data_IF_589864709246
#
_entry.id   IF_589864709246
#
_cell.length_a   1.000
_cell.length_b   1.000
_cell.length_c   1.000
_cell.angle_alpha   90.00
_cell.angle_beta   90.00
_cell.angle_gamma   90.00
#
_symmetry.space_group_name_H-M   'P 1'
#
loop_
_entity.id
_entity.type
_entity.pdbx_description
1 polymer ?
#
# COMPACT_ATOMS: atom_id res chain seq x y z
N UNK A 1 1.86 -27.12 -4.87
CA UNK A 1 1.13 -26.23 -3.82
C UNK A 1 2.82 -25.48 -3.07
N UNK A 2 2.38 -24.10 -2.85
CA UNK A 2 3.41 -23.14 -1.95
C UNK A 2 3.60 -23.69 -0.47
N UNK A 3 4.28 -23.77 0.04
CA UNK A 3 4.67 -24.20 1.14
C UNK A 3 3.30 -23.04 1.93
N UNK A 4 3.02 -23.40 3.52
CA UNK A 4 2.41 -22.93 4.25
C UNK A 4 3.21 -21.84 5.22
N UNK A 5 3.46 -20.51 5.17
CA UNK A 5 4.03 -19.76 6.11
C UNK A 5 3.25 -19.56 7.65
N UNK A 6 4.41 -20.28 8.48
CA UNK A 6 4.57 -20.09 9.80
C UNK A 6 4.70 -19.01 10.42
N UNK A 7 3.66 -17.85 11.03
CA UNK A 7 3.45 -16.97 11.71
C UNK A 7 3.93 -17.34 13.06
N UNK A 8 4.82 -17.00 13.56
CA UNK A 8 5.46 -17.63 14.76
C UNK A 8 5.82 -16.08 15.73
N UNK A 9 5.05 -16.04 17.14
CA UNK A 9 5.34 -15.04 18.33
C UNK A 9 6.71 -14.31 18.25
N UNK A 10 7.90 -15.10 18.25
CA UNK A 10 9.31 -14.89 17.88
C UNK A 10 9.99 -14.17 16.96
N UNK A 11 9.36 -14.36 15.61
CA UNK A 11 9.98 -13.91 14.36
C UNK A 11 8.71 -13.20 13.58
N UNK A 12 8.86 -11.60 13.77
CA UNK A 12 8.74 -10.76 13.15
C UNK A 12 8.23 -10.63 11.79
N UNK A 13 6.49 -10.14 10.87
CA UNK A 13 6.81 -10.01 9.61
C UNK A 13 7.77 -8.97 9.02
N UNK A 14 8.76 -9.27 8.24
CA UNK A 14 9.74 -8.61 7.67
C UNK A 14 9.51 -7.81 6.34
N UNK A 15 9.88 -6.90 5.62
CA UNK A 15 9.90 -6.29 4.31
C UNK A 15 9.70 -7.43 2.81
N UNK A 16 10.53 -8.38 3.11
CA UNK A 16 10.93 -9.75 2.16
C UNK A 16 10.14 -10.90 2.27
N UNK A 17 9.68 -11.05 3.50
CA UNK A 17 8.26 -12.08 3.88
C UNK A 17 6.96 -11.43 2.84
N UNK A 18 6.70 -10.19 3.55
CA UNK A 18 5.64 -9.70 3.06
C UNK A 18 5.76 -9.38 1.39
N UNK A 19 6.68 -9.28 0.89
CA UNK A 19 6.32 -9.06 -0.81
C UNK A 19 6.42 -10.45 -1.00
N UNK A 20 7.04 -11.47 -0.86
CA UNK A 20 6.95 -13.56 -0.78
C UNK A 20 5.25 -13.21 -0.88
N UNK A 21 4.96 -12.90 0.44
CA UNK A 21 3.46 -13.50 0.66
C UNK A 21 2.36 -12.50 0.07
N UNK A 22 2.67 -11.51 -0.24
CA UNK A 22 1.63 -10.83 -1.64
C UNK A 22 1.86 -10.85 -3.07
N UNK A 23 3.21 -11.67 -3.49
CA UNK A 23 3.22 -12.53 -4.92
C UNK A 23 2.72 -13.37 -4.61
N UNK A 24 2.22 -14.69 -3.65
CA UNK A 24 1.96 -16.04 -3.21
C UNK A 24 0.74 -16.11 -2.65
N UNK A 25 0.20 -17.38 -3.22
CA UNK A 25 -1.01 -17.86 -3.33
C UNK A 25 -0.74 -18.60 -1.33
N UNK A 26 0.10 -18.36 -0.83
CA UNK A 26 0.79 -19.28 0.43
C UNK A 26 -0.12 -19.08 1.16
N UNK A 27 -0.80 -19.80 2.00
CA UNK A 27 -1.64 -19.57 3.18
C UNK A 27 -0.85 -19.44 4.50
N UNK A 28 -0.97 -18.43 5.04
CA UNK A 28 -0.40 -18.37 6.14
C UNK A 28 -1.03 -18.69 7.67
N UNK A 29 -0.27 -19.39 8.33
CA UNK A 29 -0.71 -20.55 9.77
C UNK A 29 0.33 -20.02 11.10
N UNK A 30 -0.74 -20.32 12.02
CA UNK A 30 0.16 -19.71 13.14
C UNK A 30 0.42 -21.50 13.98
N UNK A 31 1.52 -20.90 14.80
CA UNK A 31 1.79 -22.00 16.16
C UNK A 31 1.38 -22.00 17.05
N UNK A 32 0.79 -21.02 17.56
CA UNK A 32 0.24 -20.13 18.68
C UNK A 32 -0.41 -21.70 19.73
N UNK A 33 0.27 -22.00 20.23
CA UNK A 33 -0.18 -23.06 21.60
C UNK A 33 -1.21 -22.53 22.36
N UNK A 34 -2.32 -22.88 22.56
CA UNK A 34 -3.40 -21.85 23.35
C UNK A 34 -3.03 -22.60 24.86
N UNK A 35 -2.37 -21.16 25.68
CA UNK A 35 -2.04 -20.33 26.56
C UNK A 35 -2.91 -19.16 26.72
N UNK A 36 -3.87 -18.53 27.55
CA UNK A 36 -4.28 -17.81 27.68
C UNK A 36 -3.59 -16.86 28.65
N UNK A 37 -2.64 -16.00 28.50
CA UNK A 37 -1.59 -15.34 29.37
C UNK A 37 -2.25 -14.24 30.12
N UNK A 38 -3.83 -13.67 29.66
CA UNK A 38 -4.81 -12.96 31.04
C UNK A 38 -5.51 -13.87 31.32
N UNK A 39 -5.54 -13.22 32.70
CA UNK A 39 -7.12 -13.80 33.39
C UNK A 39 -8.05 -13.16 32.92
N UNK A 40 -9.37 -14.04 32.45
CA UNK A 40 -10.05 -13.87 32.45
C UNK A 40 -11.26 -12.88 32.99
N UNK A 41 -10.97 -11.47 32.60
CA UNK A 41 -12.06 -10.78 32.63
C UNK A 41 -13.23 -10.76 32.48
N UNK A 42 -14.08 -10.79 33.53
CA UNK A 42 -15.52 -11.42 33.34
C UNK A 42 -16.38 -9.99 32.57
N UNK A 43 -16.22 -8.93 32.46
CA UNK A 43 -16.78 -7.71 31.84
C UNK A 43 -16.07 -7.55 29.94
N UNK A 44 -15.70 -8.46 29.60
CA UNK A 44 -15.43 -8.63 28.27
C UNK A 44 -16.68 -7.82 27.44
N UNK A 45 -16.82 -7.00 26.85
CA UNK A 45 -17.68 -6.33 25.89
C UNK A 45 -17.59 -5.58 24.52
N UNK A 46 -18.30 -6.26 23.31
CA UNK A 46 -17.99 -5.53 22.19
C UNK A 46 -18.24 -4.06 22.11
N UNK A 47 -18.66 -3.26 23.11
CA UNK A 47 -18.61 -1.73 23.17
C UNK A 47 -18.27 -1.16 22.64
N UNK A 48 -16.89 -0.97 23.19
CA UNK A 48 -15.36 -0.25 22.86
C UNK A 48 -15.39 -0.43 21.19
N UNK A 49 -15.75 -1.33 20.64
CA UNK A 49 -15.05 -1.52 19.03
C UNK A 49 -16.09 -1.18 18.53
N UNK A 50 -17.62 -1.00 19.18
CA UNK A 50 -19.16 -0.15 18.43
C UNK A 50 -18.76 1.02 18.52
N UNK A 51 -18.09 1.24 19.82
CA UNK A 51 -17.77 3.14 19.68
C UNK A 51 -16.70 3.41 18.67
N UNK A 52 -15.89 2.44 19.00
CA UNK A 52 -14.78 3.56 18.10
C UNK A 52 -14.79 2.67 16.25
N UNK A 53 -15.86 2.51 16.08
CA UNK A 53 -16.30 1.70 14.54
C UNK A 53 -17.07 2.91 13.81
N UNK A 54 -16.32 4.33 14.09
CA UNK A 54 -16.45 5.91 13.65
C UNK A 54 -16.10 6.15 12.11
N UNK A 55 -15.61 5.08 11.70
CA UNK A 55 -14.37 5.46 10.23
C UNK A 55 -15.69 5.68 8.90
N UNK A 56 -15.21 6.70 8.72
CA UNK A 56 -16.28 7.36 7.29
C UNK A 56 -15.16 7.92 5.91
N UNK A 57 -15.94 7.70 5.19
CA UNK A 57 -15.38 8.39 3.91
C UNK A 57 -15.31 7.15 2.58
N UNK A 58 -14.53 7.31 1.93
CA UNK A 58 -14.34 5.80 0.53
C UNK A 58 -13.92 4.52 1.69
N UNK A 59 -14.14 3.40 1.00
CA UNK A 59 -13.68 2.01 1.86
C UNK A 59 -12.18 1.97 1.10
N UNK A 60 -11.32 1.15 1.89
CA UNK A 60 -10.22 1.32 2.35
C UNK A 60 -10.15 -0.24 1.16
N UNK A 61 -9.13 -0.20 0.27
CA UNK A 61 -9.20 -1.30 -0.78
C UNK A 61 -8.61 -2.58 -0.42
N UNK A 62 -9.57 -3.32 -0.77
CA UNK A 62 -9.22 -4.69 -0.29
C UNK A 62 -7.96 -5.43 -0.47
N UNK A 63 -6.74 -5.21 -0.84
CA UNK A 63 -6.06 -5.42 -0.91
C UNK A 63 -4.99 -4.39 0.20
N UNK A 64 -5.47 -3.91 0.57
CA UNK A 64 -4.94 -3.28 1.67
C UNK A 64 -5.31 -3.85 3.37
N UNK A 65 -6.76 -3.88 3.25
CA UNK A 65 -8.27 -4.86 4.41
C UNK A 65 -7.52 -5.97 4.27
N UNK A 66 -6.66 -6.69 3.41
CA UNK A 66 -5.95 -8.10 3.39
C UNK A 66 -4.79 -7.82 3.93
N UNK A 67 -3.67 -7.35 3.88
CA UNK A 67 -2.44 -6.62 4.72
C UNK A 67 -2.53 -6.37 6.13
N UNK A 68 -3.63 -5.44 6.11
CA UNK A 68 -3.86 -5.32 7.58
C UNK A 68 -4.27 -6.35 8.51
N UNK A 69 -5.58 -7.02 8.19
CA UNK A 69 -5.75 -8.47 8.70
C UNK A 69 -4.13 -9.12 8.99
N UNK A 70 -2.87 -9.38 7.95
CA UNK A 70 -1.85 -10.13 8.14
C UNK A 70 -1.33 -9.26 8.81
N UNK A 71 -1.25 -7.62 8.90
CA UNK A 71 -0.06 -7.34 10.14
C UNK A 71 -0.58 -7.13 11.52
N UNK A 72 -1.96 -7.35 11.31
CA UNK A 72 -2.51 -7.22 12.93
C UNK A 72 -2.39 -8.96 13.56
N UNK A 73 -2.92 -9.85 12.21
CA UNK A 73 -2.54 -10.81 12.86
C UNK A 73 -0.95 -11.27 13.79
N UNK A 74 0.17 -10.90 13.78
CA UNK A 74 1.42 -10.57 13.25
C UNK A 74 1.41 -9.73 15.09
N UNK A 75 1.08 -8.46 14.83
CA UNK A 75 0.82 -8.02 16.05
C UNK A 75 0.14 -8.20 17.66
N UNK A 76 -1.10 -8.95 16.93
CA UNK A 76 -1.43 -9.64 18.25
C UNK A 76 -0.91 -10.83 18.45
N UNK A 77 -0.16 -11.70 17.88
CA UNK A 77 1.07 -13.20 18.31
C UNK A 77 1.93 -12.44 19.03
N UNK A 78 2.70 -11.26 18.77
CA UNK A 78 3.27 -10.59 19.37
C UNK A 78 3.06 -9.89 20.66
N UNK A 79 1.69 -9.49 21.13
CA UNK A 79 1.15 -9.11 22.29
C UNK A 79 0.67 -10.39 23.30
N UNK A 80 0.93 -11.66 22.71
CA UNK A 80 0.22 -12.79 23.51
C UNK A 80 -1.04 -13.19 23.61
N UNK A 81 -2.06 -12.23 22.31
CA UNK A 81 -3.31 -12.66 22.20
C UNK A 81 -3.59 -14.00 22.37
N UNK A 82 -5.04 -14.44 22.34
CA UNK A 82 -5.33 -15.77 22.32
C UNK A 82 -5.02 -16.59 20.77
N UNK A 83 -4.22 -17.62 20.98
CA UNK A 83 -4.51 -18.33 19.36
C UNK A 83 -6.00 -18.49 18.50
N UNK A 84 -6.99 -18.29 19.13
CA UNK A 84 -8.38 -17.75 18.69
C UNK A 84 -8.52 -16.84 17.82
N UNK A 85 -7.84 -15.80 18.19
CA UNK A 85 -8.32 -14.43 17.74
C UNK A 85 -6.98 -14.11 16.60
N UNK A 86 -5.49 -14.72 16.62
CA UNK A 86 -4.37 -14.77 15.66
C UNK A 86 -5.49 -15.90 14.59
N UNK A 87 -5.57 -16.96 14.78
CA UNK A 87 -6.19 -17.73 14.00
C UNK A 87 -7.38 -17.11 13.06
N UNK A 88 -8.74 -16.68 13.61
CA UNK A 88 -9.82 -16.26 12.77
C UNK A 88 -9.21 -15.02 12.05
N UNK A 89 -8.20 -14.20 12.45
CA UNK A 89 -7.25 -12.91 11.51
C UNK A 89 -6.67 -13.69 10.37
N UNK A 90 -5.88 -14.74 10.45
CA UNK A 90 -5.52 -15.95 9.31
C UNK A 90 -6.75 -16.08 8.42
N UNK A 91 -7.36 -16.85 9.28
CA UNK A 91 -8.81 -17.32 8.08
C UNK A 91 -9.36 -16.40 7.49
N UNK A 92 -9.13 -15.01 8.07
CA UNK A 92 -10.11 -13.73 7.19
C UNK A 92 -8.92 -13.65 6.12
N UNK A 93 -8.16 -13.32 6.48
CA UNK A 93 -6.79 -13.50 5.33
C UNK A 93 -6.63 -14.25 4.24
N UNK A 94 -6.44 -15.72 4.62
CA UNK A 94 -6.24 -16.89 3.69
C UNK A 94 -7.70 -16.60 2.71
N UNK A 95 -8.63 -16.45 3.14
CA UNK A 95 -10.08 -16.91 2.89
C UNK A 95 -10.71 -15.56 1.73
N UNK A 96 -9.82 -14.44 2.09
CA UNK A 96 -9.96 -13.04 1.61
C UNK A 96 -11.57 -12.85 1.91
N UNK A 97 -11.68 -13.18 3.52
CA UNK A 97 -13.02 -12.44 3.80
C UNK A 97 -12.71 -11.28 4.50
N UNK A 98 -12.69 -9.69 3.38
CA UNK A 98 -11.93 -8.55 3.62
C UNK A 98 -12.83 -7.94 4.78
N UNK A 99 -13.02 -7.44 6.04
CA UNK A 99 -13.93 -6.41 6.60
C UNK A 99 -14.08 -4.72 5.99
N UNK A 100 -15.33 -4.74 6.00
CA UNK A 100 -15.48 -3.36 5.70
C UNK A 100 -14.91 -2.33 6.21
N UNK A 101 -13.61 -1.67 5.53
CA UNK A 101 -13.19 -0.87 6.47
C UNK A 101 -13.10 0.43 5.66
N UNK A 102 -13.25 1.93 6.48
CA UNK A 102 -13.17 2.88 5.75
C UNK A 102 -11.85 3.73 5.98
N UNK A 103 -11.21 4.75 4.96
CA UNK A 103 -9.87 5.37 4.80
C UNK A 103 -10.08 6.41 6.03
N UNK A 104 -10.80 7.25 6.61
CA UNK A 104 -10.86 8.42 7.11
C UNK A 104 -11.16 7.87 8.59
N UNK A 105 -10.72 8.15 10.04
CA UNK A 105 -10.65 7.92 11.06
C UNK A 105 -9.91 7.06 11.54
N UNK A 106 -8.41 7.22 11.01
CA UNK A 106 -7.28 6.87 11.62
C UNK A 106 -7.03 4.92 12.09
N UNK A 107 -6.26 4.75 12.57
CA UNK A 107 -5.90 3.68 12.82
C UNK A 107 -6.89 2.98 14.16
N UNK A 108 -7.56 3.29 15.00
CA UNK A 108 -7.90 3.20 15.68
C UNK A 108 -9.41 2.77 15.10
N UNK A 109 -9.74 4.02 14.44
CA UNK A 109 -11.06 3.53 13.40
C UNK A 109 -11.17 1.98 12.84
N UNK A 110 -10.15 2.30 11.73
CA UNK A 110 -9.72 1.21 10.79
C UNK A 110 -9.59 -0.06 11.74
N UNK A 111 -9.18 -0.28 12.96
CA UNK A 111 -8.70 -1.56 13.20
C UNK A 111 -10.10 -2.09 13.92
N UNK A 112 -11.06 -0.99 14.26
CA UNK A 112 -12.42 -1.14 15.32
C UNK A 112 -13.25 -1.80 14.20
N UNK A 113 -13.04 -1.60 12.95
CA UNK A 113 -14.30 -2.21 11.62
C UNK A 113 -12.90 -3.23 11.02
N UNK A 114 -11.94 -3.55 11.05
CA UNK A 114 -11.21 -4.68 10.98
C UNK A 114 -11.94 -5.88 12.00
N UNK A 115 -12.03 -5.22 13.24
CA UNK A 115 -12.06 -6.46 14.37
C UNK A 115 -13.47 -6.84 14.78
N UNK A 116 -14.63 -6.29 14.36
CA UNK A 116 -16.26 -6.30 14.89
C UNK A 116 -16.31 -8.03 14.07
N UNK A 117 -15.81 -7.95 12.48
CA UNK A 117 -16.42 -8.93 11.99
C UNK A 117 -15.88 -10.47 12.75
N UNK A 118 -14.81 -10.05 14.09
CA UNK A 118 -14.45 -11.23 14.28
C UNK A 118 -15.43 -11.95 15.73
N UNK A 119 -16.48 -11.07 15.96
CA UNK A 119 -17.47 -11.21 16.85
C UNK A 119 -18.99 -11.60 15.90
N UNK A 120 -18.95 -11.61 14.44
CA UNK A 120 -19.97 -11.47 14.15
C UNK A 120 -20.93 -10.43 13.72
N UNK A 121 -20.10 -9.21 14.03
CA UNK A 121 -20.60 -8.06 13.76
C UNK A 121 -20.32 -7.37 12.32
N UNK A 122 -20.87 -6.13 12.21
CA UNK A 122 -20.55 -5.35 10.67
C UNK A 122 -20.44 -6.13 9.61
N UNK A 123 -19.82 -5.52 8.69
CA UNK A 123 -19.74 -5.79 6.95
C UNK A 123 -18.57 -6.81 6.85
N UNK A 124 -18.61 -7.32 5.88
CA UNK A 124 -17.38 -7.99 5.14
C UNK A 124 -17.96 -8.07 3.52
N UNK A 125 -16.57 -7.84 3.03
CA UNK A 125 -16.52 -8.07 1.28
C UNK A 125 -15.81 -9.18 1.28
N UNK A 126 -16.52 -10.03 0.33
CA UNK A 126 -16.14 -11.64 0.06
C UNK A 126 -16.84 -11.86 -1.50
N UNK A 127 -15.79 -11.88 -2.26
CA UNK A 127 -15.54 -12.60 -3.89
C UNK A 127 -16.42 -11.69 -4.20
N UNK A 128 -16.01 -9.75 -3.97
CA UNK A 128 -16.73 -8.92 -4.54
C UNK A 128 -17.94 -8.76 -4.39
N UNK A 129 -18.56 -8.82 -3.48
CA UNK A 129 -19.91 -8.86 -2.71
C UNK A 129 -19.82 -8.17 -1.40
N UNK A 130 -20.71 -7.56 -0.83
CA UNK A 130 -20.70 -6.77 0.61
C UNK A 130 -21.62 -7.85 1.76
N UNK A 131 -21.66 -8.37 2.15
CA UNK A 131 -22.05 -9.17 2.88
C UNK A 131 -21.94 -9.09 4.56
N UNK A 132 -23.60 -9.62 5.34
CA UNK A 132 -23.29 -9.19 6.70
C UNK A 132 -22.34 -10.56 7.06
N UNK A 133 -21.39 -9.89 8.05
CA UNK A 133 -20.19 -10.96 8.49
C UNK A 133 -21.28 -12.15 9.38
N UNK A 134 -22.57 -12.10 9.99
CA UNK A 134 -22.86 -13.59 10.54
C UNK A 134 -23.42 -14.27 9.40
N UNK A 135 -23.60 -14.11 8.03
CA UNK A 135 -24.12 -14.76 6.68
C UNK A 135 -22.61 -15.32 6.15
N UNK A 136 -21.70 -15.16 6.36
CA UNK A 136 -20.26 -15.30 5.81
C UNK A 136 -19.93 -16.47 7.17
N UNK A 137 -20.12 -15.88 8.26
CA UNK A 137 -19.03 -16.90 9.55
C UNK A 137 -20.43 -18.22 9.37
N UNK A 138 -21.96 -18.23 8.96
CA UNK A 138 -22.49 -19.41 8.37
C UNK A 138 -21.72 -20.24 7.18
N UNK A 139 -21.58 -19.41 6.03
CA UNK A 139 -21.15 -19.92 5.34
C UNK A 139 -19.81 -21.08 5.11
N UNK A 140 -19.20 -20.58 6.44
CA UNK A 140 -17.77 -20.87 6.47
C UNK A 140 -17.60 -21.95 8.04
N UNK A 141 -19.04 -22.33 8.54
CA UNK A 141 -19.59 -22.92 9.31
C UNK A 141 -18.57 -22.68 10.91
N UNK A 142 -18.09 -21.34 10.74
CA UNK A 142 -17.79 -20.28 11.77
C UNK A 142 -18.39 -20.07 12.92
N UNK A 143 -18.30 -20.13 13.85
CA UNK A 143 -18.85 -19.98 15.16
C UNK A 143 -17.56 -17.90 15.74
N UNK A 144 -18.87 -17.07 15.86
CA UNK A 144 -18.61 -16.13 16.37
C UNK A 144 -17.32 -16.19 17.62
N UNK A 145 -16.16 -15.38 17.80
CA UNK A 145 -15.56 -15.41 18.32
C UNK A 145 -15.88 -14.81 19.83
N UNK A 146 -15.64 -16.14 20.96
CA UNK A 146 -16.61 -15.55 22.84
C UNK A 146 -15.73 -14.17 22.75
N UNK A 147 -16.32 -13.16 23.70
CA UNK A 147 -15.62 -11.85 24.16
C UNK A 147 -14.60 -12.34 25.34
N UNK A 148 -14.80 -12.79 25.61
CA UNK A 148 -13.89 -13.50 27.23
C UNK A 148 -12.15 -14.16 26.24
N UNK A 149 -12.74 -14.42 25.44
CA UNK A 149 -11.17 -14.86 24.77
C UNK A 149 -10.37 -13.88 23.85
N UNK A 150 -11.04 -12.54 23.45
CA UNK A 150 -10.19 -11.47 23.19
C UNK A 150 -10.25 -10.46 23.53
N UNK A 151 -8.75 -10.00 23.81
CA UNK A 151 -8.49 -8.77 24.51
C UNK A 151 -9.30 -7.77 23.33
N UNK A 152 -10.29 -7.15 23.45
CA UNK A 152 -10.50 -5.87 23.18
C UNK A 152 -9.95 -4.49 22.64
N UNK A 153 -9.04 -4.45 23.82
CA UNK A 153 -8.29 -2.99 23.99
C UNK A 153 -7.08 -3.41 23.08
N UNK A 154 -6.41 -4.72 22.83
CA UNK A 154 -5.11 -5.09 22.30
C UNK A 154 -5.78 -4.94 20.68
N UNK A 155 -7.17 -5.34 20.20
CA UNK A 155 -7.51 -5.26 18.95
C UNK A 155 -7.52 -4.09 18.64
N UNK A 156 -8.40 -3.37 19.40
CA UNK A 156 -8.05 -1.66 19.10
C UNK A 156 -6.98 -0.86 18.99
N UNK A 157 -5.85 -1.46 19.51
CA UNK A 157 -4.43 -0.74 19.81
C UNK A 157 -3.27 -1.33 18.75
N UNK A 158 -2.59 -0.60 17.58
CA UNK A 158 -1.70 -0.56 16.89
C UNK A 158 -1.90 0.47 15.78
N UNK A 159 -0.90 0.18 14.76
CA UNK A 159 -0.93 1.01 13.44
C UNK A 159 -0.53 0.04 12.25
N UNK A 160 -1.52 -1.22 12.49
CA UNK A 160 -1.96 -1.78 11.47
C UNK A 160 -2.61 -1.34 9.64
N UNK A 161 -3.61 -0.52 10.19
CA UNK A 161 -3.54 0.77 9.12
C UNK A 161 -3.05 1.23 8.30
N UNK A 162 -2.10 2.29 9.14
CA UNK A 162 -1.19 2.83 8.62
C UNK A 162 -0.02 2.10 8.07
N UNK A 163 0.60 1.13 8.58
CA UNK A 163 1.25 0.40 8.32
C UNK A 163 0.80 -0.65 6.65
N UNK A 164 -0.15 -1.05 6.93
CA UNK A 164 -0.69 -1.62 5.48
C UNK A 164 -0.24 -0.81 4.65
N UNK A 165 -0.84 0.59 4.41
CA UNK A 165 -0.60 2.19 3.44
C UNK A 165 0.65 1.95 2.84
N UNK A 166 1.34 2.06 4.60
CA UNK A 166 3.34 2.65 4.21
C UNK A 166 3.73 1.02 3.17
N UNK A 167 3.68 0.11 3.73
CA UNK A 167 4.46 -1.14 2.81
C UNK A 167 3.89 -0.98 1.50
N UNK A 168 2.57 -0.72 1.37
CA UNK A 168 1.87 -1.04 -0.24
C UNK A 168 2.54 0.57 -1.00
N UNK A 169 2.60 1.32 -0.22
CA UNK A 169 3.81 2.41 -0.67
C UNK A 169 5.30 2.19 -1.26
N UNK A 170 5.44 1.64 -0.06
CA UNK A 170 7.15 1.52 0.11
C UNK A 170 7.53 0.12 -1.47
N UNK A 171 6.25 -0.89 -1.47
CA UNK A 171 6.34 -1.70 -2.66
C UNK A 171 6.08 -1.02 -4.39
N UNK A 172 5.16 -0.17 -4.31
CA UNK A 172 5.06 0.62 -5.28
C UNK A 172 6.28 1.44 -6.01
N UNK A 173 6.38 2.22 -5.12
CA UNK A 173 7.38 2.80 -5.40
C UNK A 173 8.82 2.37 -5.50
N UNK A 174 8.84 1.11 -5.13
CA UNK A 174 10.08 0.60 -5.48
C UNK A 174 10.27 0.04 -7.51
N UNK A 175 8.82 -0.21 -7.56
CA UNK A 175 8.40 -0.34 -8.63
C UNK A 175 8.76 0.85 -10.09
N UNK A 176 8.21 1.81 -9.56
CA UNK A 176 7.94 2.95 -10.11
C UNK A 176 9.54 3.92 -10.24
N UNK A 177 10.41 3.55 -9.09
CA UNK A 177 11.99 3.91 -9.60
C UNK A 177 12.46 3.51 -10.13
N UNK A 178 12.35 1.88 -10.61
CA UNK A 178 12.70 1.07 -11.33
C UNK A 178 12.43 1.52 -12.72
N UNK A 179 11.17 2.01 -13.16
CA UNK A 179 10.94 2.73 -14.49
C UNK A 179 11.11 3.77 -14.76
N UNK A 180 11.21 4.42 -13.59
CA UNK A 180 11.31 5.70 -13.70
C UNK A 180 12.87 6.27 -13.76
N UNK A 181 14.11 5.42 -14.00
CA UNK A 181 15.56 5.15 -14.01
C UNK A 181 15.78 4.68 -15.36
N UNK A 182 15.23 3.87 -15.76
CA UNK A 182 15.15 3.56 -17.18
C UNK A 182 14.66 4.67 -18.29
N UNK A 183 13.25 5.45 -17.82
CA UNK A 183 12.06 5.81 -18.66
C UNK A 183 13.26 7.21 -18.99
N UNK A 184 13.86 8.06 -17.76
CA UNK A 184 14.61 9.16 -17.90
C UNK A 184 15.43 9.36 -18.69
N UNK A 185 16.50 8.22 -19.70
CA UNK A 185 17.47 8.05 -20.44
C UNK A 185 17.08 8.15 -21.63
N UNK A 186 15.64 7.19 -22.24
CA UNK A 186 14.88 6.97 -23.14
C UNK A 186 14.23 8.51 -23.56
N UNK A 187 13.63 9.16 -22.43
CA UNK A 187 12.78 9.94 -23.08
C UNK A 187 13.59 11.38 -23.36
N UNK A 188 15.07 11.28 -22.35
CA UNK A 188 16.05 12.25 -23.15
C UNK A 188 16.82 12.13 -24.39
N UNK A 189 16.78 11.06 -24.60
CA UNK A 189 17.39 10.39 -26.26
C UNK A 189 16.62 10.98 -26.89
N UNK A 190 15.38 10.28 -27.02
CA UNK A 190 14.28 11.11 -27.97
C UNK A 190 14.02 12.70 -27.83
N UNK A 191 14.06 13.28 -26.96
CA UNK A 191 14.12 15.02 -27.03
C UNK A 191 15.14 15.47 -27.67
N UNK A 192 16.29 14.82 -27.35
CA UNK A 192 17.77 15.27 -27.85
C UNK A 192 18.49 15.00 -28.98
N UNK A 193 17.27 14.15 -29.74
CA UNK A 193 17.95 13.03 -31.08
C UNK A 193 19.76 12.25 -30.74
N UNK A 194 19.62 12.17 -29.41
CA UNK A 194 21.05 10.96 -29.29
C UNK A 194 20.81 9.94 -29.49
N UNK A 195 21.93 9.53 -29.63
CA UNK A 195 21.92 7.71 -30.29
C UNK A 195 22.07 6.95 -28.78
N UNK A 196 23.22 7.86 -27.71
CA UNK A 196 23.88 7.22 -26.71
C UNK A 196 22.93 7.30 -25.50
N UNK A 197 23.10 6.25 -24.92
CA UNK A 197 22.06 6.49 -23.85
C UNK A 197 23.30 6.50 -22.80
N UNK A 198 23.05 7.44 -21.79
CA UNK A 198 23.57 6.93 -20.51
C UNK A 198 22.55 6.43 -19.63
N UNK A 199 23.33 5.63 -18.82
CA UNK A 199 22.17 5.08 -18.17
C UNK A 199 23.02 5.04 -16.73
N UNK A 200 22.76 6.13 -16.00
CA UNK A 200 22.62 6.32 -14.51
C UNK A 200 21.21 6.52 -13.63
N UNK A 201 21.53 6.47 -12.34
CA UNK A 201 20.05 6.51 -11.39
C UNK A 201 20.40 8.04 -11.07
N UNK A 202 19.45 8.57 -11.86
CA UNK A 202 19.11 10.16 -11.34
C UNK A 202 17.94 10.78 -10.41
N UNK A 203 17.49 9.74 -9.73
CA UNK A 203 16.64 9.46 -8.64
C UNK A 203 17.13 9.19 -7.43
N UNK A 204 18.32 9.81 -6.98
CA UNK A 204 18.81 9.78 -6.01
C UNK A 204 17.98 9.98 -4.49
N UNK A 205 17.56 11.15 -4.61
CA UNK A 205 16.63 11.98 -3.40
C UNK A 205 15.50 10.80 -3.09
N UNK A 206 15.07 10.17 -4.54
CA UNK A 206 13.26 8.93 -4.20
C UNK A 206 14.20 7.79 -3.87
N UNK A 207 15.05 7.27 -4.10
CA UNK A 207 15.85 6.05 -3.63
C UNK A 207 16.10 6.31 -2.22
N UNK A 208 17.05 7.67 -1.74
CA UNK A 208 17.19 7.46 -0.52
C UNK A 208 15.92 7.59 0.57
N UNK A 209 14.56 8.54 -0.15
CA UNK A 209 13.39 8.58 0.75
C UNK A 209 12.92 6.95 0.80
N UNK A 210 13.20 6.30 -0.28
CA UNK A 210 12.52 4.86 0.17
C UNK A 210 13.24 3.88 1.05
N UNK A 211 14.72 4.33 0.79
CA UNK A 211 15.59 3.11 1.95
C UNK A 211 15.41 4.14 3.50
N UNK A 212 15.05 5.35 3.41
CA UNK A 212 14.29 5.92 4.69
C UNK A 212 12.76 4.62 5.40
N UNK A 213 12.07 5.05 4.37
CA UNK A 213 10.42 4.30 4.63
C UNK A 213 10.71 2.88 5.13
N UNK A 214 11.87 1.89 4.63
CA UNK A 214 12.68 0.45 4.58
C UNK A 214 12.57 0.63 6.10
N UNK A 215 13.55 1.27 6.32
CA UNK A 215 14.17 1.16 7.64
C UNK A 215 13.02 1.95 9.20
N UNK A 216 12.15 2.66 9.01
CA UNK A 216 11.18 3.22 9.59
C UNK A 216 9.86 1.62 9.84
N UNK A 217 9.78 1.47 8.41
CA UNK A 217 9.04 0.17 8.68
C UNK A 217 9.86 -1.22 9.58
N UNK A 218 10.75 -1.32 8.98
CA UNK A 218 11.52 -2.46 9.86
C UNK A 218 11.75 -2.22 11.49
N UNK A 219 12.05 -0.95 11.76
CA UNK A 219 11.73 -0.49 13.28
C UNK A 219 10.10 -0.66 13.84
N UNK A 220 9.27 -0.38 12.58
CA UNK A 220 7.76 -0.65 13.59
C UNK A 220 7.59 -1.87 13.66
N UNK A 221 7.86 -2.89 12.57
CA UNK A 221 7.38 -4.15 12.64
C UNK A 221 8.38 -4.85 14.07
N UNK A 222 9.40 -4.06 14.13
CA UNK A 222 10.48 -4.96 15.36
C UNK A 222 9.91 -4.05 17.06
N UNK A 223 9.75 -3.12 16.92
CA UNK A 223 8.88 -2.14 17.61
C UNK A 223 8.19 -3.22 19.72
N UNK A 224 8.73 -2.91 20.38
CA UNK A 224 8.29 -3.33 21.44
C UNK A 224 6.94 -2.66 21.63
N UNK A 225 6.10 -3.45 22.09
CA UNK A 225 4.48 -3.87 22.19
C UNK A 225 4.52 -2.28 23.60
N UNK A 226 3.54 -1.50 23.52
CA UNK A 226 3.59 -0.34 24.41
C UNK A 226 3.29 -1.20 25.82
N UNK A 227 3.87 -1.22 26.73
CA UNK A 227 3.47 -1.59 28.02
C UNK A 227 2.56 -0.76 29.06
N UNK A 228 0.93 -1.33 29.13
CA UNK A 228 0.15 -0.47 29.66
C UNK A 228 0.65 0.02 31.14
N UNK A 229 1.06 -0.76 31.71
CA UNK A 229 1.41 -0.64 33.20
C UNK A 229 2.31 0.56 33.57
N UNK A 230 2.87 1.43 32.46
CA UNK A 230 3.72 2.57 33.37
C UNK A 230 3.86 3.98 32.19
N UNK A 231 2.98 3.77 31.56
CA UNK A 231 2.54 5.82 31.32
C UNK A 231 1.62 5.98 30.67
N UNK A 232 0.95 7.18 31.75
CA UNK A 232 -0.39 7.68 30.85
C UNK A 232 0.23 8.96 29.69
N UNK A 233 0.41 7.80 28.21
CA UNK A 233 1.48 9.01 27.25
C UNK A 233 -0.49 8.86 26.49
N UNK A 234 -0.45 9.52 25.76
CA UNK A 234 -1.86 10.44 24.89
C UNK A 234 -1.56 8.96 23.99
N UNK A 235 -2.73 8.25 24.06
CA UNK A 235 -2.66 6.97 23.19
C UNK A 235 -2.81 7.46 21.73
N UNK A 236 -2.04 8.49 21.17
CA UNK A 236 -2.15 8.94 19.92
C UNK A 236 -0.62 8.86 19.16
N UNK A 237 0.37 8.72 19.71
CA UNK A 237 1.69 8.30 19.63
C UNK A 237 2.50 7.42 19.93
N UNK A 238 2.63 6.71 19.01
CA UNK A 238 4.05 5.64 19.26
C UNK A 238 5.03 6.24 18.65
N UNK A 239 6.01 6.52 18.96
CA UNK A 239 7.10 7.06 18.36
C UNK A 239 7.33 5.98 17.01
N UNK A 240 7.13 4.89 17.05
CA UNK A 240 7.20 4.05 16.07
C UNK A 240 6.12 4.62 14.65
N UNK A 241 5.27 5.27 14.92
CA UNK A 241 4.27 5.50 13.90
C UNK A 241 4.70 7.26 13.64
N UNK A 242 5.15 7.85 14.09
CA UNK A 242 5.80 9.31 14.16
C UNK A 242 6.88 9.26 13.01
N UNK A 243 7.51 8.16 13.29
CA UNK A 243 9.10 7.72 12.20
C UNK A 243 8.24 7.54 11.03
N UNK A 244 7.45 6.62 11.04
CA UNK A 244 6.51 6.46 9.69
C UNK A 244 6.00 6.95 9.01
N UNK A 245 5.52 7.54 9.88
CA UNK A 245 4.79 8.93 9.14
C UNK A 245 5.75 10.11 8.04
N UNK A 246 6.80 10.37 9.42
CA UNK A 246 8.13 11.19 8.49
C UNK A 246 8.61 10.67 7.54
N UNK A 247 9.02 9.44 7.59
CA UNK A 247 9.28 8.78 5.93
C UNK A 247 8.45 8.54 5.27
N UNK A 248 7.34 8.78 5.11
CA UNK A 248 6.18 8.67 4.52
C UNK A 248 5.89 9.83 3.76
N UNK A 249 6.10 10.98 4.43
CA UNK A 249 6.18 12.58 3.90
C UNK A 249 7.51 12.79 3.23
N UNK A 250 8.57 12.42 3.65
CA UNK A 250 9.69 12.32 2.78
C UNK A 250 9.64 11.76 1.17
N UNK A 251 8.83 10.10 1.07
CA UNK A 251 8.83 9.56 -0.12
C UNK A 251 7.72 10.41 -0.61
N UNK A 252 6.50 10.63 -0.26
CA UNK A 252 5.39 11.76 -0.96
C UNK A 252 6.46 12.54 -1.69
N UNK A 253 6.97 13.57 -0.87
CA UNK A 253 7.78 14.76 -1.85
C UNK A 253 8.64 14.67 -2.80
N UNK A 254 9.34 13.42 -2.23
CA UNK A 254 10.17 13.47 -3.62
C UNK A 254 9.31 12.37 -4.67
N UNK A 255 8.66 12.02 -4.88
CA UNK A 255 7.45 11.09 -5.88
C UNK A 255 6.66 12.09 -5.85
N UNK A 256 6.28 13.03 -5.61
CA UNK A 256 5.55 14.43 -6.21
C UNK A 256 6.54 15.23 -7.38
N UNK A 257 7.91 15.75 -7.00
CA UNK A 257 8.92 16.15 -7.76
C UNK A 257 9.18 15.00 -8.83
N UNK A 258 9.46 13.94 -8.26
CA UNK A 258 9.57 13.23 -9.70
C UNK A 258 8.51 12.88 -11.32
N UNK A 259 7.37 12.72 -10.39
CA UNK A 259 5.48 13.19 -11.14
C UNK A 259 6.09 14.64 -11.85
N UNK A 260 6.37 15.66 -11.20
CA UNK A 260 6.64 16.99 -11.66
C UNK A 260 7.29 16.68 -13.14
N UNK A 261 8.71 16.11 -13.12
CA UNK A 261 9.83 16.31 -14.00
C UNK A 261 9.29 15.44 -14.83
N UNK A 262 8.18 14.36 -14.72
CA UNK A 262 8.05 13.09 -15.77
C UNK A 262 6.99 13.98 -16.79
N UNK A 263 6.34 14.87 -15.52
CA UNK A 263 5.13 15.81 -16.22
C UNK A 263 5.85 16.71 -17.84
N UNK A 264 6.86 16.98 -16.95
CA UNK A 264 7.56 18.54 -18.29
C UNK A 264 8.40 17.95 -18.83
N UNK A 265 8.75 16.53 -19.02
CA UNK A 265 9.58 15.96 -20.22
C UNK A 265 8.09 15.11 -20.87
N UNK A 266 6.89 14.59 -20.58
CA UNK A 266 5.82 14.84 -21.22
C UNK A 266 5.37 15.75 -22.02
N UNK A 267 5.35 17.01 -21.86
CA UNK A 267 4.74 17.78 -22.29
C UNK A 267 5.86 18.56 -23.55
N UNK A 268 6.79 18.24 -23.06
CA UNK A 268 8.13 18.72 -24.40
C UNK A 268 7.51 17.76 -25.22
N UNK A 269 7.52 16.04 -25.09
CA UNK A 269 7.30 15.00 -26.12
C UNK A 269 6.15 15.32 -27.02
N UNK A 270 4.70 16.00 -26.38
CA UNK A 270 3.60 16.08 -26.73
C UNK A 270 4.07 17.38 -27.82
N UNK A 271 5.16 18.29 -27.77
CA UNK A 271 4.58 19.57 -29.21
C UNK A 271 5.12 18.60 -30.13
N UNK A 272 6.02 17.43 -30.24
CA UNK A 272 5.89 16.89 -31.41
C UNK A 272 5.44 15.59 -32.27
N UNK A 273 4.21 15.60 -31.26
CA UNK A 273 3.40 14.43 -31.41
C UNK A 273 2.35 14.41 -32.08
N UNK A 274 1.07 13.19 -32.70
CA UNK A 274 0.48 13.58 -33.76
C UNK A 274 -1.01 13.84 -32.68
N UNK A 275 -1.75 14.90 -33.50
CA UNK A 275 -2.75 15.48 -32.83
C UNK A 275 -3.78 14.63 -32.18
N UNK A 276 -3.86 13.43 -32.52
CA UNK A 276 -4.67 12.75 -31.45
C UNK A 276 -4.00 12.29 -30.15
N UNK A 277 -2.85 12.52 -29.48
CA UNK A 277 -2.47 12.93 -28.28
C UNK A 277 -2.50 13.65 -27.68
N UNK A 278 -2.76 15.15 -28.40
CA UNK A 278 -2.48 16.88 -27.96
C UNK A 278 -3.97 16.66 -26.32
N UNK A 279 -4.65 15.67 -26.21
CA UNK A 279 -5.83 15.27 -25.29
C UNK A 279 -5.21 15.45 -24.00
N UNK A 280 -3.99 14.38 -24.58
CA UNK A 280 -3.29 13.89 -23.11
C UNK A 280 -2.70 15.37 -21.92
N UNK A 281 -2.45 16.58 -22.49
CA UNK A 281 -1.82 17.33 -21.81
C UNK A 281 -2.99 17.85 -21.16
N UNK A 282 -4.31 17.73 -20.99
CA UNK A 282 -5.88 17.76 -20.11
C UNK A 282 -5.17 16.95 -18.66
N UNK A 283 -5.28 15.17 -18.72
CA UNK A 283 -4.91 15.00 -17.56
C UNK A 283 -3.58 14.43 -16.69
N UNK A 284 -2.17 15.06 -17.60
CA UNK A 284 -1.05 15.37 -16.93
C UNK A 284 -1.25 16.68 -16.58
N UNK A 285 -1.73 17.85 -16.51
CA UNK A 285 -1.92 18.39 -15.63
C UNK A 285 -3.15 18.42 -14.85
N UNK A 286 -4.26 17.98 -14.83
CA UNK A 286 -5.42 17.38 -13.65
C UNK A 286 -4.26 16.43 -12.71
N UNK A 287 -3.53 15.74 -12.71
CA UNK A 287 -2.76 15.03 -12.24
C UNK A 287 -1.77 15.56 -11.46
N UNK A 288 -0.81 16.23 -12.24
CA UNK A 288 0.09 17.41 -11.40
C UNK A 288 -0.71 18.25 -10.10
N UNK A 289 -2.33 18.95 -10.30
CA UNK A 289 -2.81 19.82 -9.60
C UNK A 289 -3.21 19.00 -8.20
N UNK A 290 -3.27 17.70 -8.54
CA UNK A 290 -4.14 16.78 -7.07
C UNK A 290 -2.43 16.62 -6.45
N UNK A 291 -1.47 15.86 -7.14
CA UNK A 291 -0.28 15.92 -6.40
C UNK A 291 -0.17 16.57 -5.66
N UNK A 292 0.33 17.95 -6.20
CA UNK A 292 0.43 19.54 -5.35
C UNK A 292 -0.53 19.50 -4.54
N UNK A 293 -2.00 19.19 -4.55
CA UNK A 293 -2.81 19.47 -3.89
C UNK A 293 -2.77 18.49 -2.47
N UNK A 294 -2.17 17.29 -2.91
CA UNK A 294 -1.66 16.37 -1.82
C UNK A 294 -0.82 16.85 -1.12
N UNK A 295 0.33 17.02 -1.18
CA UNK A 295 1.34 17.73 -1.16
C UNK A 295 1.37 18.94 0.34
N UNK A 296 0.07 20.00 -0.62
CA UNK A 296 0.03 20.90 0.64
C UNK A 296 -0.60 21.26 1.36
N UNK A 297 -1.60 20.18 1.61
CA UNK A 297 -2.51 19.71 2.77
C UNK A 297 -2.07 18.27 4.04
N UNK A 298 -0.61 18.35 4.14
CA UNK A 298 -0.22 17.20 4.78
C UNK A 298 -0.15 17.92 6.43
N UNK A 299 -0.84 17.30 7.31
CA UNK A 299 -0.89 18.05 8.48
C UNK A 299 0.54 17.71 9.37
N UNK A 300 0.64 19.16 9.89
CA UNK A 300 1.79 19.11 10.49
C UNK A 300 1.71 17.75 11.77
N UNK A 301 3.13 17.19 12.26
CA UNK A 301 2.92 16.35 13.54
C UNK A 301 2.82 16.71 14.54
N UNK A 302 1.84 18.09 14.38
CA UNK A 302 1.40 18.57 16.09
C UNK A 302 -0.05 17.78 15.98
N UNK A 303 -0.05 16.53 17.36
CA UNK A 303 -1.03 15.92 17.38
C UNK A 303 -2.53 16.28 17.94
N UNK A 304 -2.96 17.72 17.73
CA UNK A 304 -4.17 18.38 18.33
C UNK A 304 -5.47 17.19 17.92
N UNK A 305 -5.37 17.02 16.86
CA UNK A 305 -6.69 16.09 16.06
C UNK A 305 -6.29 14.66 16.15
N UNK A 306 -5.44 14.40 16.42
CA UNK A 306 -5.13 12.64 16.07
C UNK A 306 -3.53 12.52 16.02
N UNK A 307 -3.49 11.16 15.25
CA UNK A 307 -2.14 10.94 14.65
C UNK A 307 -2.69 10.83 13.46
N UNK A 308 -1.36 11.96 12.60
CA UNK A 308 -1.92 12.28 11.33
C UNK A 308 -0.92 10.98 10.46
N UNK A 309 -0.57 10.26 10.50
CA UNK A 309 0.48 8.86 9.93
C UNK A 309 -0.43 8.33 8.82
N UNK A 310 -2.00 7.99 9.39
CA UNK A 310 -2.97 7.39 8.59
C UNK A 310 -3.07 8.52 7.25
N UNK A 311 -3.47 9.51 7.36
CA UNK A 311 -3.98 10.44 6.13
C UNK A 311 -2.62 11.09 5.80
N UNK A 312 -1.21 10.81 5.93
CA UNK A 312 0.13 10.91 5.11
C UNK A 312 0.02 9.94 4.71
N UNK A 313 0.03 8.39 5.07
CA UNK A 313 0.27 6.90 4.47
C UNK A 313 -1.00 7.00 3.16
N UNK A 314 -2.36 7.11 3.53
CA UNK A 314 -3.45 7.43 2.57
C UNK A 314 -3.03 8.32 1.28
N UNK A 315 -2.54 10.07 1.62
CA UNK A 315 -2.20 10.33 0.50
C UNK A 315 -0.86 9.87 -0.15
N UNK A 316 0.06 9.51 0.19
CA UNK A 316 0.74 8.80 -0.50
C UNK A 316 0.78 8.09 -1.44
N UNK A 317 -0.30 7.01 -0.93
CA UNK A 317 -1.25 5.98 -1.66
C UNK A 317 -1.28 6.59 -2.99
N UNK A 318 -2.53 7.71 -2.90
CA UNK A 318 -3.34 8.45 -3.88
C UNK A 318 -1.97 9.29 -4.61
N UNK A 319 -0.72 9.61 -4.63
CA UNK A 319 0.46 10.31 -5.10
C UNK A 319 1.01 9.25 -6.15
N UNK A 320 0.83 8.22 -5.53
CA UNK A 320 1.69 6.70 -5.98
C UNK A 320 1.00 6.71 -7.23
N UNK A 321 -0.81 6.75 -6.85
CA UNK A 321 -1.53 5.75 -8.09
C UNK A 321 -1.49 7.25 -9.76
N UNK A 322 -0.95 8.35 -9.05
CA UNK A 322 -0.98 9.71 -9.83
C UNK A 322 0.19 9.43 -10.62
N UNK A 323 1.01 9.02 -9.97
CA UNK A 323 2.71 9.07 -10.88
C UNK A 323 2.56 8.13 -11.32
N UNK A 324 2.37 7.02 -11.27
CA UNK A 324 2.25 5.95 -11.95
C UNK A 324 1.47 6.20 -13.23
N UNK A 325 0.37 7.15 -13.45
CA UNK A 325 -0.53 7.66 -14.40
C UNK A 325 0.44 8.37 -14.99
N UNK A 326 1.10 9.18 -14.55
CA UNK A 326 2.07 10.21 -14.92
C UNK A 326 3.68 9.74 -16.08
N UNK A 327 3.68 8.43 -15.39
CA UNK A 327 5.01 7.77 -15.77
C UNK A 327 4.42 6.70 -17.59
N UNK A 328 3.56 5.98 -16.71
CA UNK A 328 2.94 5.59 -17.99
C UNK A 328 2.60 6.54 -19.47
N UNK A 329 2.24 7.57 -19.07
CA UNK A 329 1.70 8.09 -19.93
C UNK A 329 3.45 9.05 -20.96
N UNK A 330 3.90 9.20 -19.84
CA UNK A 330 5.29 9.61 -20.73
C UNK A 330 6.05 8.21 -21.13
N UNK A 331 5.83 6.81 -21.00
CA UNK A 331 6.49 6.08 -21.48
C UNK A 331 5.66 5.73 -22.63
N UNK A 332 4.42 5.30 -22.56
CA UNK A 332 4.09 5.43 -24.03
C UNK A 332 4.08 6.63 -25.01
N UNK A 333 4.25 8.34 -24.73
CA UNK A 333 5.07 9.04 -25.57
C UNK A 333 6.41 8.86 -25.70
N UNK A 334 7.17 8.14 -25.42
CA UNK A 334 8.23 8.14 -25.58
C UNK A 334 8.39 6.50 -26.36
N UNK A 335 7.50 5.74 -26.02
CA UNK A 335 7.72 4.55 -26.97
C UNK A 335 7.28 4.45 -28.53
N UNK A 336 6.36 5.81 -28.53
CA UNK A 336 5.66 6.61 -29.96
C UNK A 336 6.97 7.00 -30.71
N UNK A 337 8.02 7.47 -30.62
CA UNK A 337 9.30 8.47 -30.50
C UNK A 337 10.57 7.42 -30.70
N UNK A 338 10.25 6.96 -30.09
CA UNK A 338 11.98 6.14 -30.62
C UNK A 338 12.00 5.01 -31.55
N UNK A 339 13.11 5.12 -32.23
CA UNK A 339 13.62 4.22 -33.51
C UNK A 339 13.14 2.68 -33.35
N UNK A 340 13.14 2.43 -34.67
CA UNK A 340 12.82 0.77 -34.71
C UNK A 340 14.23 -0.08 -33.88
N UNK A 341 14.93 0.48 -34.24
CA UNK A 341 16.81 -0.01 -33.59
C UNK A 341 16.87 0.32 -32.56
N UNK A 342 16.82 -0.35 -31.21
CA UNK A 342 16.79 0.15 -29.71
C UNK A 342 18.43 -0.04 -29.48
N UNK A 343 19.12 0.75 -28.23
CA UNK A 343 19.68 0.02 -27.81
C UNK A 343 19.46 -0.99 -26.70
N UNK A 344 20.55 -1.97 -26.51
CA UNK A 344 20.66 -2.95 -25.58
C UNK A 344 19.67 -2.32 -24.37
N UNK A 345 19.83 -1.36 -23.63
CA UNK A 345 19.72 -0.91 -22.60
C UNK A 345 17.97 -0.27 -22.33
N UNK A 346 17.65 -0.91 -23.85
CA UNK A 346 15.69 -0.31 -23.74
C UNK A 346 14.97 -1.73 -23.46
N UNK A 347 15.04 -2.26 -22.36
CA UNK A 347 14.47 -3.17 -22.06
C UNK A 347 13.28 -3.34 -21.69
N UNK A 348 13.06 -1.83 -20.82
CA UNK A 348 11.62 -1.32 -20.49
C UNK A 348 10.42 -0.82 -21.44
N UNK A 349 11.33 -0.38 -22.82
CA UNK A 349 10.45 -0.44 -23.88
C UNK A 349 10.07 -1.58 -24.74
N UNK A 350 10.56 -2.68 -24.82
CA UNK A 350 10.55 -3.89 -25.26
C UNK A 350 9.62 -4.59 -24.77
N UNK A 351 9.91 -4.99 -23.27
CA UNK A 351 8.58 -5.02 -22.32
C UNK A 351 7.41 -4.13 -22.47
N UNK A 352 7.39 -3.22 -22.45
CA UNK A 352 6.25 -1.92 -22.50
C UNK A 352 5.33 -2.36 -23.81
N UNK A 353 6.24 -2.83 -25.20
CA UNK A 353 5.51 -2.91 -26.49
C UNK A 353 4.79 -4.52 -26.47
N UNK A 354 5.64 -5.40 -25.69
CA UNK A 354 4.77 -6.59 -25.34
C UNK A 354 3.09 -6.01 -24.42
N UNK A 355 3.29 -6.03 -23.66
CA UNK A 355 2.25 -5.67 -22.60
C UNK A 355 0.64 -4.28 -22.97
N UNK A 356 1.57 -3.43 -23.69
CA UNK A 356 0.59 -2.55 -23.49
C UNK A 356 0.52 -2.26 -25.12
N UNK A 357 -1.01 -2.25 -25.39
CA UNK A 357 -1.81 -2.16 -26.66
C UNK A 357 -1.53 -1.03 -27.38
N UNK A 358 -0.78 -1.34 -28.75
CA UNK A 358 -0.75 -0.32 -29.69
C UNK A 358 -1.22 0.38 -30.12
N UNK A 359 -0.38 2.36 -30.23
CA UNK A 359 -1.57 2.84 -30.21
C UNK A 359 -1.81 3.08 -31.57
N UNK A 360 -3.47 3.38 -32.31
CA UNK A 360 -3.44 3.38 -33.57
C UNK A 360 -4.75 4.34 -33.87
N UNK A 361 -4.33 5.18 -34.98
CA UNK A 361 -4.76 6.40 -35.14
C UNK A 361 -6.83 6.84 -35.06
N UNK A 362 -7.35 5.38 -35.15
CA UNK A 362 -8.76 5.29 -34.78
C UNK A 362 -9.06 4.64 -33.88
N UNK A 363 -8.54 4.46 -32.31
CA UNK A 363 -8.70 4.01 -31.07
C UNK A 363 -8.74 5.39 -29.95
N UNK A 364 -9.67 5.05 -29.26
CA UNK A 364 -9.33 5.72 -27.67
C UNK A 364 -8.37 5.82 -27.12
N UNK A 365 -7.16 6.74 -26.66
CA UNK A 365 -5.98 6.42 -26.22
C UNK A 365 -6.68 6.27 -24.61
N UNK A 366 -7.57 6.13 -23.95
CA UNK A 366 -7.88 5.38 -22.48
C UNK A 366 -7.38 4.89 -22.42
N UNK A 367 -7.39 3.24 -22.75
CA UNK A 367 -6.88 1.84 -22.58
C UNK A 367 -5.70 1.54 -22.56
N UNK A 368 -4.79 2.33 -23.25
CA UNK A 368 -3.29 2.48 -23.31
C UNK A 368 -2.79 3.14 -22.22
N UNK A 369 -3.11 3.61 -22.21
CA UNK A 369 -3.11 4.83 -20.80
C UNK A 369 -2.80 4.13 -19.52
N UNK A 370 -4.16 3.64 -19.28
CA UNK A 370 -4.43 2.54 -18.27
C UNK A 370 -3.27 1.59 -18.23
N UNK A 371 -3.25 0.88 -19.42
CA UNK A 371 -2.26 -0.51 -19.52
C UNK A 371 -0.94 -0.17 -18.98
N UNK A 372 -0.89 1.60 -19.78
CA UNK A 372 0.68 2.08 -19.10
C UNK A 372 0.55 2.23 -17.57
N UNK A 373 0.16 2.91 -16.94
CA UNK A 373 0.00 3.15 -15.41
C UNK A 373 0.16 1.29 -14.76
N UNK A 374 -1.01 0.49 -15.31
CA UNK A 374 -0.30 -0.88 -14.85
C UNK A 374 0.55 -1.64 -14.95
N UNK A 375 1.21 -1.20 -15.93
CA UNK A 375 2.75 -2.17 -16.17
C UNK A 375 3.45 -1.01 -15.51
N UNK A 376 4.11 0.28 -15.31
CA UNK A 376 4.33 0.79 -14.16
C UNK A 376 4.84 0.23 -12.88
N UNK A 377 3.13 0.09 -12.77
CA UNK A 377 2.66 -0.69 -11.13
C UNK A 377 3.12 -1.51 -11.00
N UNK A 378 3.47 -2.49 -12.25
CA UNK A 378 4.00 -3.92 -11.63
C UNK A 378 4.91 -4.20 -12.29
N UNK A 379 5.85 -3.53 -13.08
CA UNK A 379 7.30 -3.25 -13.85
C UNK A 379 8.26 -4.26 -12.35
N UNK A 380 8.73 -5.35 -13.10
CA UNK A 380 10.01 -5.80 -12.63
C UNK A 380 10.98 -5.94 -13.51
N UNK A 381 12.37 -5.72 -13.45
CA UNK A 381 12.96 -5.71 -14.47
C UNK A 381 13.55 -7.13 -14.87
N UNK A 382 13.69 -7.49 -16.04
CA UNK A 382 14.15 -9.10 -16.61
C UNK A 382 15.25 -9.64 -15.45
N UNK A 383 15.58 -10.60 -14.34
CA UNK A 383 16.90 -10.89 -13.87
C UNK A 383 16.76 -10.88 -12.56
N UNK A 384 16.13 -9.84 -11.97
CA UNK A 384 15.51 -9.64 -10.00
C UNK A 384 14.44 -10.52 -10.20
N UNK A 385 14.70 -11.62 -9.33
CA UNK A 385 14.26 -12.42 -8.92
C UNK A 385 12.73 -11.52 -7.62
N UNK A 386 11.39 -12.59 -7.92
CA UNK A 386 10.47 -12.18 -7.18
C UNK A 386 10.89 -12.37 -5.43
#
# INVERSE_FOLDING_TARGET
MAEDFLLTPTTPLTLPTLRTLLASDARVVTDAGGVPTSSPDTTASAAPLLAAACGVGAEAPGELVRLMLLLQAGQQQRRGASAATVRRLLDFYNREVLPVVYQQGGDQAGLAHLSLPLFGLGEVNYQGYRLQTSDVLELFGWAPLPQADADVATLLTGTSFTLAYAVRAWLRAEHLLLVADSLISLSLAVLRGDEELVASPTHTACHAALAYVQQALEAAFTAPTPDEQHTPRSPLSTPDAADVSLALRTLLLTVAELGSRSAGRTEQLLRSAAPMLAGLRHPVGSLLRQNNQLCAVLPAADGRYGNPSAEVAISAYQLLDNTEQLLGIELVMTSQQLPAQLPVAAHLVLDAREKIPPLVEQQPVYPVVHAAAQFVRRYAQPGQAV
#
